data_IF_247727488476
#
_entry.id   IF_247727488476
#
_cell.length_a   1.000
_cell.length_b   1.000
_cell.length_c   1.000
_cell.angle_alpha   90.00
_cell.angle_beta   90.00
_cell.angle_gamma   90.00
#
_symmetry.space_group_name_H-M   'P 1'
#
loop_
_entity.id
_entity.type
_entity.pdbx_description
1 polymer ?
#
# COMPACT_ATOMS: atom_id res chain seq x y z
N UNK A 1 -38.27 5.02 57.36
CA UNK A 1 -36.66 5.28 57.31
C UNK A 1 -36.89 4.89 55.12
N UNK A 2 -36.51 6.26 54.81
CA UNK A 2 -36.56 6.20 53.39
C UNK A 2 -35.11 5.67 52.99
N UNK A 3 -35.32 4.71 52.14
CA UNK A 3 -34.17 4.07 51.30
C UNK A 3 -33.47 4.62 49.84
N UNK A 4 -32.50 5.23 50.24
CA UNK A 4 -31.94 5.60 48.93
C UNK A 4 -31.56 5.04 47.89
N UNK A 5 -31.89 4.90 46.69
CA UNK A 5 -31.32 3.77 45.75
C UNK A 5 -30.65 4.19 45.02
N UNK A 6 -29.03 4.81 45.01
CA UNK A 6 -27.82 5.46 44.22
C UNK A 6 -28.04 4.19 42.91
N UNK A 7 -28.35 4.52 41.94
CA UNK A 7 -28.14 4.34 40.27
C UNK A 7 -26.99 4.38 40.33
N UNK A 8 -26.16 3.60 39.86
CA UNK A 8 -24.31 3.74 39.48
C UNK A 8 -24.69 3.48 37.93
N UNK A 9 -24.81 4.69 37.25
CA UNK A 9 -24.68 4.47 35.77
C UNK A 9 -23.69 4.41 35.42
N UNK A 10 -23.22 3.01 35.07
CA UNK A 10 -21.85 2.91 34.40
C UNK A 10 -21.95 3.06 32.65
N UNK A 11 -20.80 4.36 32.52
CA UNK A 11 -20.60 4.89 31.50
C UNK A 11 -19.73 3.83 30.51
N UNK A 12 -20.48 3.37 29.60
CA UNK A 12 -19.01 2.69 29.05
C UNK A 12 -18.60 3.00 28.04
N UNK A 13 -17.54 4.07 28.22
CA UNK A 13 -16.98 4.56 27.45
C UNK A 13 -16.05 4.01 26.29
N UNK A 14 -16.82 3.82 24.57
CA UNK A 14 -16.88 2.64 23.52
C UNK A 14 -15.77 3.64 22.96
N UNK A 15 -14.32 3.09 23.17
CA UNK A 15 -13.06 3.78 22.56
C UNK A 15 -12.82 3.26 21.26
N UNK A 16 -13.42 3.74 20.16
CA UNK A 16 -13.48 3.89 18.96
C UNK A 16 -12.24 4.06 18.70
N UNK A 17 -11.57 2.41 18.37
CA UNK A 17 -10.12 2.54 17.35
C UNK A 17 -10.25 2.71 16.95
N UNK A 18 -9.73 4.04 16.37
CA UNK A 18 -9.79 4.78 15.19
C UNK A 18 -8.01 4.33 14.70
N UNK A 19 -8.00 3.41 13.98
CA UNK A 19 -6.68 2.61 12.99
C UNK A 19 -6.24 4.50 12.51
N UNK A 20 -5.17 4.68 13.28
CA UNK A 20 -4.78 6.29 12.50
C UNK A 20 -4.02 5.89 11.08
N UNK A 21 -3.84 6.71 9.72
CA UNK A 21 -3.39 6.12 8.28
C UNK A 21 -2.27 5.71 8.95
N UNK A 22 -1.43 4.65 8.17
CA UNK A 22 -0.23 4.15 8.63
C UNK A 22 0.90 4.73 6.88
N UNK A 23 1.79 4.88 7.45
CA UNK A 23 2.89 5.33 5.92
C UNK A 23 3.92 4.08 6.10
N UNK A 24 4.08 3.43 5.37
CA UNK A 24 5.37 2.53 4.48
C UNK A 24 6.37 2.85 3.81
N UNK A 25 7.36 3.08 4.08
CA UNK A 25 8.30 3.56 3.70
C UNK A 25 9.17 2.72 2.30
N UNK A 26 9.79 2.78 1.53
CA UNK A 26 10.94 1.64 0.64
C UNK A 26 11.70 2.33 0.18
N UNK A 27 12.45 1.98 0.62
CA UNK A 27 14.07 2.32 0.29
C UNK A 27 14.96 1.16 -0.20
N UNK A 28 15.71 1.08 -1.61
CA UNK A 28 15.49 -0.16 -2.65
C UNK A 28 17.20 -0.21 -2.04
N UNK A 29 17.63 1.07 -1.82
CA UNK A 29 19.48 0.92 -1.85
C UNK A 29 20.23 0.97 -0.23
N UNK A 30 18.74 1.32 0.89
CA UNK A 30 19.30 1.98 2.29
C UNK A 30 18.35 1.44 3.15
N UNK A 31 17.50 0.71 2.58
CA UNK A 31 16.71 -0.28 3.21
C UNK A 31 16.91 -1.45 3.99
N UNK A 32 16.39 -1.77 4.67
CA UNK A 32 16.49 -3.08 5.48
C UNK A 32 15.20 -3.68 5.55
N UNK A 33 14.66 -4.93 5.21
CA UNK A 33 13.30 -6.00 5.42
C UNK A 33 13.47 -6.16 7.02
N UNK A 34 14.23 -5.57 8.19
CA UNK A 34 14.03 -6.06 9.27
C UNK A 34 13.46 -4.63 9.84
N UNK A 35 13.54 -3.67 9.42
CA UNK A 35 12.92 -2.69 9.79
C UNK A 35 11.56 -2.63 9.82
N UNK A 36 11.13 -1.51 10.68
CA UNK A 36 9.77 -1.73 10.68
C UNK A 36 8.82 -0.97 9.33
N UNK A 37 9.45 -0.63 8.53
CA UNK A 37 8.72 0.45 7.16
C UNK A 37 8.43 1.48 7.62
N UNK A 38 8.10 2.30 8.94
CA UNK A 38 7.01 3.21 9.06
C UNK A 38 7.36 4.74 9.29
N UNK A 39 9.27 4.92 9.08
CA UNK A 39 9.82 5.97 8.53
C UNK A 39 10.87 5.78 7.88
N UNK A 40 11.09 7.11 7.32
CA UNK A 40 11.84 7.32 6.08
C UNK A 40 12.86 6.19 6.55
N UNK A 41 14.15 6.51 7.67
CA UNK A 41 14.97 5.96 8.31
C UNK A 41 14.89 4.73 8.83
N UNK A 42 14.23 4.15 8.61
CA UNK A 42 13.12 2.32 8.66
C UNK A 42 13.12 1.97 7.46
N UNK A 43 12.80 2.07 6.45
CA UNK A 43 11.95 2.19 5.54
C UNK A 43 13.15 0.39 5.02
N UNK A 44 11.82 -0.45 4.64
CA UNK A 44 12.23 -1.19 3.91
C UNK A 44 12.80 -1.63 2.63
N UNK A 45 13.49 -2.58 2.63
CA UNK A 45 14.26 -2.72 1.09
C UNK A 45 13.50 -3.23 -0.29
N UNK A 46 12.93 -4.03 -0.06
CA UNK A 46 11.91 -5.38 -0.76
C UNK A 46 10.24 -4.93 -0.76
N UNK A 47 9.82 -4.95 -2.43
CA UNK A 47 8.73 -4.66 -2.42
C UNK A 47 7.66 -5.64 -1.82
N UNK A 48 8.09 -7.33 -1.56
CA UNK A 48 7.90 -8.02 -0.85
C UNK A 48 7.58 -8.05 0.45
N UNK A 49 8.07 -6.92 1.07
CA UNK A 49 7.40 -6.77 2.52
C UNK A 49 6.12 -6.24 2.75
N UNK A 50 5.38 -5.97 1.29
CA UNK A 50 4.15 -5.43 1.12
C UNK A 50 3.17 -6.80 0.82
N UNK A 51 3.68 -7.70 0.31
CA UNK A 51 3.10 -9.19 0.03
C UNK A 51 2.40 -9.46 1.58
N UNK A 52 0.68 -9.35 1.13
CA UNK A 52 -0.02 -9.52 2.83
C UNK A 52 -0.30 -8.24 3.34
N UNK A 53 0.40 -7.44 3.16
CA UNK A 53 -0.49 -6.68 4.06
C UNK A 53 -1.84 -5.63 3.09
N UNK A 54 -2.51 -5.71 4.08
CA UNK A 54 -4.11 -5.25 3.79
C UNK A 54 -4.18 -3.62 4.03
N UNK A 55 -3.90 -2.74 2.83
CA UNK A 55 -3.89 -1.47 3.52
C UNK A 55 -5.51 -1.22 3.96
N UNK A 56 -4.94 -0.08 4.42
CA UNK A 56 -6.37 0.63 5.33
C UNK A 56 -6.84 1.73 4.88
N UNK A 57 -8.03 2.51 4.61
CA UNK A 57 -8.62 3.83 4.75
C UNK A 57 -7.23 5.01 4.74
N UNK A 58 -6.58 5.82 4.27
CA UNK A 58 -5.47 6.53 4.21
C UNK A 58 -4.07 6.32 4.26
N UNK A 59 -4.41 4.97 4.23
CA UNK A 59 -3.22 4.69 3.93
C UNK A 59 -1.86 4.77 3.27
N UNK A 60 -0.49 4.95 3.47
CA UNK A 60 0.27 5.35 2.05
C UNK A 60 1.23 4.35 1.91
N UNK A 61 1.51 3.92 0.58
CA UNK A 61 2.72 3.09 0.68
C UNK A 61 3.98 3.88 -0.07
N UNK A 62 5.01 4.18 0.18
CA UNK A 62 6.11 5.56 -0.47
C UNK A 62 7.32 4.83 -0.44
N UNK A 63 7.72 5.09 -2.34
CA UNK A 63 9.14 4.47 -2.77
C UNK A 63 10.00 5.79 -2.78
N UNK A 64 11.00 5.44 -2.33
CA UNK A 64 12.00 6.32 -2.67
C UNK A 64 12.65 7.13 -3.99
N UNK A 65 12.28 8.54 -4.07
CA UNK A 65 13.06 8.84 -5.36
C UNK A 65 14.29 8.50 -6.02
N UNK A 66 14.50 8.04 -7.75
CA UNK A 66 15.51 7.63 -7.80
C UNK A 66 16.23 6.15 -7.28
N UNK A 67 15.11 5.54 -7.09
CA UNK A 67 15.49 3.98 -6.64
C UNK A 67 15.15 3.29 -7.53
N UNK A 68 15.72 2.17 -7.87
CA UNK A 68 14.95 0.95 -9.07
C UNK A 68 14.80 -0.28 -8.47
N UNK A 69 13.25 -0.70 -7.83
CA UNK A 69 12.62 -1.89 -7.24
C UNK A 69 12.71 -2.90 -7.80
N UNK A 70 13.17 -3.99 -7.84
CA UNK A 70 13.38 -5.15 -8.76
C UNK A 70 11.89 -6.01 -7.71
N UNK A 71 11.29 -6.75 -8.84
CA UNK A 71 10.43 -7.32 -7.70
C UNK A 71 8.89 -7.21 -8.52
N UNK A 72 7.49 -7.92 -7.79
CA UNK A 72 6.57 -7.38 -8.35
C UNK A 72 5.70 -6.99 -6.94
N UNK A 73 5.16 -5.72 -7.14
CA UNK A 73 4.52 -4.83 -6.38
C UNK A 73 2.77 -5.08 -6.00
N UNK A 74 2.62 -5.63 -5.36
CA UNK A 74 1.27 -6.29 -4.63
C UNK A 74 0.76 -5.57 -4.24
N UNK A 75 -0.37 -4.66 -4.04
CA UNK A 75 -1.55 -3.60 -3.35
C UNK A 75 -2.98 -4.39 -3.18
N UNK A 76 -3.24 -4.44 -2.12
CA UNK A 76 -4.57 -5.13 -1.82
C UNK A 76 -5.24 -4.20 -0.73
N UNK A 77 -6.35 -3.58 -0.94
CA UNK A 77 -6.74 -2.86 0.24
C UNK A 77 -8.07 -1.92 -0.45
N UNK A 78 -8.45 -1.38 0.84
CA UNK A 78 -10.05 -0.99 0.59
C UNK A 78 -10.28 0.80 1.24
N UNK A 79 -9.99 1.49 0.63
CA UNK A 79 -10.08 2.91 0.82
C UNK A 79 -11.33 3.56 0.77
N UNK A 80 -11.54 4.75 1.31
CA UNK A 80 -12.56 4.96 0.88
C UNK A 80 -12.98 6.48 0.31
N UNK A 81 -14.48 7.24 -0.03
CA UNK A 81 -13.75 8.98 -0.73
C UNK A 81 -12.86 9.89 -0.03
N UNK A 82 -13.22 9.71 0.96
CA UNK A 82 -12.40 10.96 2.17
C UNK A 82 -11.07 10.36 2.57
N UNK A 83 -11.35 8.83 2.12
CA UNK A 83 -9.31 8.88 2.96
C UNK A 83 -8.93 7.45 1.69
N UNK A 84 -8.56 8.04 0.59
CA UNK A 84 -8.07 6.90 -0.26
C UNK A 84 -6.41 6.43 -0.05
N UNK A 85 -6.36 5.20 -0.82
CA UNK A 85 -5.03 4.80 -0.39
C UNK A 85 -4.10 5.08 -1.44
N UNK A 86 -2.69 5.89 -1.14
CA UNK A 86 -1.73 6.24 -2.02
C UNK A 86 -0.35 5.01 -2.23
N UNK A 87 -0.49 5.21 -3.33
CA UNK A 87 0.97 4.50 -3.67
C UNK A 87 1.32 5.56 -4.91
N UNK A 88 3.14 6.27 -3.72
CA UNK A 88 3.57 7.27 -4.40
C UNK A 88 4.79 7.33 -3.89
N UNK A 89 5.74 8.38 -4.69
CA UNK A 89 6.80 8.24 -4.33
C UNK A 89 7.24 9.49 -3.20
N UNK A 90 8.79 9.23 -2.23
CA UNK A 90 9.28 10.22 -1.11
C UNK A 90 10.30 10.66 -1.56
N UNK A 91 10.43 11.47 -0.83
CA UNK A 91 12.28 11.91 -0.58
C UNK A 91 12.69 13.20 -2.16
N UNK A 92 13.74 13.85 -2.11
CA UNK A 92 14.14 15.09 -2.65
C UNK A 92 14.04 14.22 -4.31
N UNK A 93 14.44 15.24 -5.54
CA UNK A 93 14.55 14.45 -6.75
C UNK A 93 13.87 14.55 -7.55
N UNK A 94 14.38 14.46 -9.15
CA UNK A 94 13.33 14.19 -10.02
C UNK A 94 12.88 13.21 -10.02
N UNK A 95 13.90 12.53 -10.77
CA UNK A 95 13.86 10.59 -10.86
C UNK A 95 12.36 10.03 -10.12
N UNK A 96 11.20 9.44 -10.62
CA UNK A 96 11.00 8.49 -10.26
C UNK A 96 11.16 7.40 -9.95
N UNK A 97 10.57 6.32 -8.35
CA UNK A 97 11.38 5.69 -8.65
C UNK A 97 10.67 4.19 -9.63
N UNK A 98 11.44 3.27 -9.97
CA UNK A 98 11.35 2.81 -10.45
C UNK A 98 10.66 1.34 -10.61
N UNK A 99 9.76 0.76 -10.81
CA UNK A 99 9.48 -0.89 -10.57
C UNK A 99 9.25 -1.67 -11.91
N UNK A 100 10.40 -2.32 -11.43
CA UNK A 100 11.21 -3.52 -12.67
C UNK A 100 10.34 -4.71 -12.44
N UNK A 101 9.89 -5.58 -12.97
CA UNK A 101 8.81 -7.07 -12.73
C UNK A 101 10.53 -8.01 -13.30
N UNK A 102 10.65 -8.69 -12.39
CA UNK A 102 11.52 -10.04 -13.02
C UNK A 102 11.12 -10.42 -14.25
N UNK A 103 12.33 -11.00 -15.01
CA UNK A 103 12.26 -11.41 -16.55
C UNK A 103 11.14 -12.75 -16.71
N UNK A 104 10.62 -13.61 -15.40
CA UNK A 104 9.16 -14.26 -15.50
C UNK A 104 8.49 -14.05 -15.02
N UNK A 105 7.98 -12.47 -14.20
CA UNK A 105 6.67 -12.16 -13.80
C UNK A 105 6.10 -11.17 -15.18
N UNK A 106 4.30 -12.10 -15.04
CA UNK A 106 3.37 -11.55 -16.08
C UNK A 106 3.11 -9.70 -15.96
N UNK A 107 3.33 -9.34 -14.07
CA UNK A 107 3.36 -7.88 -14.05
C UNK A 107 4.33 -7.35 -13.20
N UNK A 108 4.67 -6.00 -13.34
CA UNK A 108 5.37 -5.62 -12.52
C UNK A 108 4.23 -4.79 -11.23
N UNK A 109 3.77 -4.43 -11.54
CA UNK A 109 2.86 -3.83 -10.21
C UNK A 109 1.18 -4.94 -10.78
N UNK A 110 0.77 -4.89 -9.30
CA UNK A 110 -0.94 -5.61 -9.50
C UNK A 110 -1.44 -4.67 -8.42
N UNK A 111 -2.57 -4.28 -8.94
CA UNK A 111 -4.02 -3.96 -7.74
C UNK A 111 -4.51 -4.51 -8.02
N UNK A 112 -5.55 -5.56 -6.86
CA UNK A 112 -6.33 -6.56 -6.38
C UNK A 112 -7.52 -6.44 -5.92
N UNK A 113 -8.45 -6.86 -5.90
CA UNK A 113 -9.75 -6.48 -4.90
C UNK A 113 -9.60 -5.57 -4.04
N UNK A 114 -9.43 -4.26 -4.94
CA UNK A 114 -9.39 -3.10 -4.31
C UNK A 114 -9.93 -1.68 -5.01
N UNK A 115 -10.63 -0.83 -3.89
CA UNK A 115 -11.20 -0.02 -4.06
C UNK A 115 -10.35 1.67 -3.16
N UNK A 116 -10.84 2.68 -4.47
CA UNK A 116 -10.28 4.09 -3.87
C UNK A 116 -8.62 3.82 -3.73
N UNK A 117 -8.19 3.78 -4.54
CA UNK A 117 -6.30 3.61 -4.37
C UNK A 117 -6.21 4.76 -5.51
N UNK A 118 -5.03 5.39 -5.15
CA UNK A 118 -4.69 6.49 -6.43
C UNK A 118 -2.76 5.97 -6.08
N UNK A 119 -2.21 5.64 -7.22
CA UNK A 119 -1.12 4.77 -7.45
C UNK A 119 -0.67 6.05 -8.70
N UNK A 120 0.44 6.89 -7.99
CA UNK A 120 1.24 8.00 -9.00
C UNK A 120 2.89 8.27 -9.18
N UNK A 121 3.42 9.11 -9.58
CA UNK A 121 4.57 9.46 -9.20
C UNK A 121 5.85 8.22 -9.32
N UNK A 122 5.31 6.88 -9.95
CA UNK A 122 5.52 5.85 -10.10
C UNK A 122 5.85 5.76 -11.83
N UNK A 123 7.41 5.13 -12.02
CA UNK A 123 8.17 4.54 -13.33
C UNK A 123 7.66 2.59 -13.18
N UNK A 124 6.83 2.27 -14.10
CA UNK A 124 6.70 0.81 -13.94
C UNK A 124 7.30 -0.16 -15.36
N UNK A 125 7.47 -0.74 -15.26
CA UNK A 125 8.69 -1.52 -16.41
C UNK A 125 8.49 -2.82 -16.07
N UNK A 126 7.87 -3.76 -17.20
CA UNK A 126 7.61 -5.26 -17.12
C UNK A 126 8.61 -5.85 -18.42
N UNK A 127 9.61 -5.74 -19.43
CA UNK A 127 10.17 -5.97 -20.33
C UNK A 127 10.60 -7.76 -20.41
N UNK A 128 11.00 -8.18 -19.83
CA UNK A 128 11.55 -9.70 -19.77
C UNK A 128 12.58 -9.72 -21.10
N UNK A 129 13.22 -10.46 -20.95
CA UNK A 129 13.94 -11.47 -22.25
C UNK A 129 13.67 -11.80 -23.21
N UNK A 130 11.71 -12.55 -23.00
CA UNK A 130 11.80 -13.24 -23.66
C UNK A 130 10.35 -12.80 -23.85
N UNK A 131 9.47 -12.89 -24.85
CA UNK A 131 8.12 -12.56 -24.68
C UNK A 131 7.35 -13.66 -23.88
N UNK A 132 6.43 -13.29 -22.65
CA UNK A 132 5.53 -13.61 -22.05
C UNK A 132 4.33 -13.67 -22.71
N UNK A 133 2.98 -14.34 -22.98
CA UNK A 133 1.54 -14.17 -23.19
C UNK A 133 1.12 -13.06 -21.70
N UNK A 134 0.42 -12.33 -21.98
CA UNK A 134 -0.61 -11.60 -20.81
C UNK A 134 0.48 -10.69 -20.30
N UNK A 135 1.58 -10.37 -20.38
CA UNK A 135 2.65 -9.60 -19.87
C UNK A 135 2.22 -8.59 -19.62
N UNK A 136 2.47 -7.73 -18.76
CA UNK A 136 1.91 -5.99 -18.48
C UNK A 136 2.75 -5.57 -17.01
N UNK A 137 2.62 -4.17 -17.57
CA UNK A 137 3.51 -3.18 -16.55
C UNK A 137 2.37 -3.07 -15.31
N UNK A 138 1.46 -2.68 -15.31
CA UNK A 138 0.03 -2.91 -14.24
C UNK A 138 -0.84 -3.46 -14.65
N UNK A 139 -1.13 -4.42 -13.70
CA UNK A 139 -2.02 -5.07 -13.44
C UNK A 139 -3.22 -4.83 -12.90
N UNK A 140 -4.91 -4.65 -13.25
CA UNK A 140 -5.61 -3.99 -11.89
C UNK A 140 -6.78 -5.31 -12.61
N UNK A 141 -7.12 -6.15 -11.32
CA UNK A 141 -8.34 -7.03 -11.73
C UNK A 141 -8.85 -7.41 -10.31
N UNK A 142 -10.00 -7.82 -10.42
CA UNK A 142 -11.46 -8.25 -9.46
C UNK A 142 -11.40 -9.24 -9.54
N UNK A 143 -10.77 -10.44 -8.25
CA UNK A 143 -11.01 -11.81 -8.05
C UNK A 143 -11.36 -12.07 -7.05
N UNK A 144 -12.74 -12.83 -7.22
CA UNK A 144 -13.53 -13.13 -5.65
C UNK A 144 -14.20 -11.83 -4.95
N UNK A 145 -14.09 -10.77 -5.31
CA UNK A 145 -14.57 -9.70 -4.64
C UNK A 145 -15.66 -8.91 -5.01
N UNK A 146 -16.59 -9.30 -6.01
CA UNK A 146 -17.23 -8.58 -6.49
C UNK A 146 -17.19 -7.19 -7.43
N UNK A 147 -16.94 -5.95 -7.11
CA UNK A 147 -16.26 -4.75 -7.54
C UNK A 147 -15.10 -3.97 -6.95
N UNK A 148 -14.30 -3.88 -7.93
CA UNK A 148 -12.89 -3.09 -7.97
C UNK A 148 -13.69 -1.52 -8.39
N UNK A 149 -13.52 -0.37 -7.66
CA UNK A 149 -14.05 0.93 -7.89
C UNK A 149 -12.98 2.13 -7.83
N UNK A 150 -12.93 3.33 -8.15
CA UNK A 150 -12.28 4.49 -7.74
C UNK A 150 -10.96 4.60 -8.27
N UNK A 151 -10.09 3.87 -8.85
CA UNK A 151 -8.82 3.56 -9.22
C UNK A 151 -7.81 3.95 -9.96
N UNK A 152 -6.79 5.25 -9.64
CA UNK A 152 -6.69 5.82 -10.52
C UNK A 152 -5.04 5.84 -10.61
N UNK A 153 -4.36 6.02 -11.64
CA UNK A 153 -3.38 5.71 -12.27
C UNK A 153 -2.45 6.53 -12.91
#
# INVERSE_FOLDING_TARGET
MRKTMILLLFSFLLAACSDSPVCYYLDATGGDDNNSGLAPDEAWKSLEKLRGVKLLPGNKVLLKRGEVFNGELEITGHGIPEDRIYIDAYGDGERKPCIVGYDTSLYAARICNSDYITMQNLEIVNTGRQPLPYRSGLKIECMDYGVSQNIVV
#
